data_IF_183203485148
#
_entry.id   IF_183203485148
#
_cell.length_a   1.000
_cell.length_b   1.000
_cell.length_c   1.000
_cell.angle_alpha   90.00
_cell.angle_beta   90.00
_cell.angle_gamma   90.00
#
_symmetry.space_group_name_H-M   'P 1'
#
loop_
_entity.id
_entity.type
_entity.pdbx_description
1 polymer ?
#
# COMPACT_ATOMS: atom_id res chain seq x y z
N UNK A 1 -46.13 -50.56 -5.72
CA UNK A 1 -45.80 -49.12 -5.87
C UNK A 1 -44.59 -48.27 -5.44
N UNK A 2 -43.32 -48.80 -5.82
CA UNK A 2 -42.11 -47.87 -5.20
C UNK A 2 -41.85 -46.42 -5.26
N UNK A 3 -42.19 -46.07 -4.37
CA UNK A 3 -41.52 -44.88 -3.60
C UNK A 3 -40.27 -44.41 -4.35
N UNK A 4 -39.89 -44.05 -5.31
CA UNK A 4 -38.25 -43.27 -4.99
C UNK A 4 -38.31 -42.39 -4.85
N UNK A 5 -37.58 -42.30 -3.25
CA UNK A 5 -37.40 -41.14 -2.49
C UNK A 5 -36.46 -40.23 -3.41
N UNK A 6 -36.39 -39.28 -4.19
CA UNK A 6 -35.34 -38.82 -4.84
C UNK A 6 -35.13 -37.77 -3.45
N UNK A 7 -33.77 -37.84 -3.27
CA UNK A 7 -33.08 -37.40 -2.55
C UNK A 7 -32.23 -36.20 -3.37
N UNK A 8 -33.02 -35.08 -3.03
CA UNK A 8 -31.91 -33.90 -3.66
C UNK A 8 -30.86 -33.25 -2.46
N UNK A 9 -29.26 -33.90 -2.69
CA UNK A 9 -28.23 -33.21 -2.42
C UNK A 9 -28.47 -31.91 -2.25
N UNK A 10 -28.84 -30.92 -1.34
CA UNK A 10 -28.26 -29.38 -1.40
C UNK A 10 -26.98 -29.63 -1.33
N UNK A 11 -25.97 -29.31 -2.58
CA UNK A 11 -24.66 -29.41 -2.14
C UNK A 11 -24.43 -27.43 -1.76
N UNK A 12 -24.54 -27.44 -0.32
CA UNK A 12 -24.30 -25.71 -0.15
C UNK A 12 -22.63 -25.62 -0.79
N UNK A 13 -22.03 -24.98 -1.69
CA UNK A 13 -21.18 -24.39 -1.56
C UNK A 13 -20.51 -23.59 -0.77
N UNK A 14 -20.35 -23.82 0.40
CA UNK A 14 -19.66 -22.86 1.36
C UNK A 14 -18.51 -21.99 0.65
N UNK A 15 -18.95 -21.18 0.20
CA UNK A 15 -18.23 -19.95 -0.50
C UNK A 15 -17.30 -19.23 1.03
N UNK A 16 -16.14 -19.91 0.96
CA UNK A 16 -14.68 -19.40 2.07
C UNK A 16 -14.48 -17.85 1.88
N UNK A 17 -15.11 -17.18 2.20
CA UNK A 17 -14.46 -15.82 2.47
C UNK A 17 -13.42 -15.67 3.17
N UNK A 18 -12.18 -15.43 2.27
CA UNK A 18 -11.36 -15.32 2.97
C UNK A 18 -11.19 -13.93 3.14
N UNK A 19 -10.92 -13.48 4.76
CA UNK A 19 -10.78 -12.12 5.01
C UNK A 19 -9.51 -11.76 4.52
N UNK A 20 -9.53 -10.19 3.73
CA UNK A 20 -8.49 -9.41 3.11
C UNK A 20 -7.80 -9.31 4.70
N UNK A 21 -6.59 -10.03 4.77
CA UNK A 21 -5.70 -9.21 5.61
C UNK A 21 -4.54 -8.82 4.85
N UNK A 22 -3.76 -8.18 5.48
CA UNK A 22 -2.69 -7.42 5.04
C UNK A 22 -1.43 -8.76 5.22
N UNK A 23 -1.25 -9.19 4.10
CA UNK A 23 -0.09 -10.18 4.26
C UNK A 23 1.07 -9.63 4.09
N UNK A 24 1.83 -11.01 4.65
CA UNK A 24 3.40 -10.73 4.64
C UNK A 24 4.21 -10.05 2.98
N UNK A 25 4.85 -9.29 3.68
CA UNK A 25 5.65 -8.03 2.77
C UNK A 25 6.68 -9.03 2.63
N UNK A 26 7.25 -9.54 0.57
CA UNK A 26 8.42 -10.16 1.20
C UNK A 26 9.20 -9.56 0.00
N UNK A 27 9.19 -8.55 -0.82
CA UNK A 27 10.35 -7.41 -1.45
C UNK A 27 9.89 -6.58 -1.08
N UNK A 28 10.87 -5.86 -1.75
CA UNK A 28 11.21 -4.17 -2.23
C UNK A 28 9.94 -3.39 -3.12
N UNK A 29 9.54 -4.64 -4.00
CA UNK A 29 8.80 -4.35 -4.59
C UNK A 29 7.24 -4.30 -4.40
N UNK A 30 6.88 -5.24 -3.65
CA UNK A 30 5.64 -5.73 -3.19
C UNK A 30 5.23 -4.61 -1.79
N UNK A 31 6.17 -4.19 -1.36
CA UNK A 31 6.52 -2.71 -0.34
C UNK A 31 5.96 -1.56 -1.11
N UNK A 32 6.89 -1.13 -2.56
CA UNK A 32 6.57 -0.26 -3.07
C UNK A 32 5.15 -0.25 -3.90
N UNK A 33 4.54 -1.40 -4.40
CA UNK A 33 3.24 -1.69 -4.57
C UNK A 33 2.29 -1.21 -3.84
N UNK A 34 2.43 -1.65 -2.62
CA UNK A 34 1.32 -1.51 -1.47
C UNK A 34 1.40 0.40 -0.96
N UNK A 35 2.52 0.87 -1.19
CA UNK A 35 2.80 2.44 -0.77
C UNK A 35 2.11 2.83 -1.75
N UNK A 36 2.12 2.28 -2.91
CA UNK A 36 1.79 3.26 -3.88
C UNK A 36 0.26 3.17 -4.27
N UNK A 37 -0.34 1.83 -3.61
CA UNK A 37 -1.93 2.05 -3.79
C UNK A 37 -2.40 3.07 -2.55
N UNK A 38 -1.56 2.69 -1.62
CA UNK A 38 -1.91 3.58 -0.34
C UNK A 38 -2.30 5.46 -0.50
N UNK A 39 -0.80 5.91 -0.76
CA UNK A 39 -0.31 6.38 -1.55
C UNK A 39 -1.84 7.48 -2.50
N UNK A 40 -2.35 6.48 -3.29
CA UNK A 40 -3.76 6.91 -4.39
C UNK A 40 -5.05 6.78 -3.24
N UNK A 41 -5.36 6.08 -2.62
CA UNK A 41 -6.54 5.66 -1.87
C UNK A 41 -6.67 7.02 -1.20
N UNK A 42 -5.33 7.35 -0.56
CA UNK A 42 -5.70 8.50 1.06
C UNK A 42 -4.97 10.16 0.13
N UNK A 43 -4.73 9.89 -1.38
CA UNK A 43 -4.83 11.14 -2.15
C UNK A 43 -3.63 12.05 -1.68
N UNK A 44 -2.61 11.50 -0.66
CA UNK A 44 -1.61 11.91 -0.07
C UNK A 44 -0.53 13.34 -0.64
N UNK A 45 -0.94 13.17 -2.07
CA UNK A 45 -0.02 13.95 -3.06
C UNK A 45 -1.25 14.38 -4.67
N UNK A 46 -0.76 15.58 -4.98
CA UNK A 46 -1.85 16.41 -6.25
C UNK A 46 -0.67 15.07 -7.16
N UNK A 47 0.62 15.41 -6.77
CA UNK A 47 1.89 14.92 -8.41
C UNK A 47 1.04 13.66 -9.13
N UNK A 48 1.52 14.20 -10.36
CA UNK A 48 0.87 12.24 -11.05
C UNK A 48 1.73 11.20 -10.52
N UNK A 49 1.23 10.22 -11.11
CA UNK A 49 2.24 9.01 -10.54
C UNK A 49 3.27 8.51 -11.13
N UNK A 50 3.52 9.54 -12.49
CA UNK A 50 4.80 9.17 -13.38
C UNK A 50 5.58 10.10 -12.79
N UNK A 51 5.29 11.01 -11.95
CA UNK A 51 6.43 11.81 -11.18
C UNK A 51 6.87 11.78 -9.98
N UNK A 52 6.60 10.87 -9.46
CA UNK A 52 6.74 10.04 -8.50
C UNK A 52 7.89 9.07 -8.16
N UNK A 53 8.83 8.96 -7.57
CA UNK A 53 9.74 8.15 -7.17
C UNK A 53 9.08 7.36 -5.86
N UNK A 54 9.66 5.97 -5.92
CA UNK A 54 9.69 5.24 -4.74
C UNK A 54 10.94 4.35 -4.94
N UNK A 55 11.69 4.73 -3.33
CA UNK A 55 13.15 4.14 -2.89
C UNK A 55 12.60 3.00 -1.88
N UNK A 56 12.54 2.09 -1.73
CA UNK A 56 12.39 1.32 -1.21
C UNK A 56 13.96 0.51 -0.27
N UNK A 57 13.93 0.82 0.99
CA UNK A 57 14.91 0.09 1.73
C UNK A 57 14.61 -1.16 2.49
N UNK A 58 15.24 -2.17 3.03
CA UNK A 58 14.77 -3.10 3.39
C UNK A 58 15.44 -2.70 4.95
N UNK A 59 14.43 -3.19 6.17
CA UNK A 59 14.75 -2.94 7.31
C UNK A 59 14.84 -4.19 8.13
N UNK A 60 14.89 -4.15 9.54
CA UNK A 60 15.29 -5.27 10.42
C UNK A 60 13.74 -5.85 10.65
N UNK A 61 12.81 -5.32 10.46
CA UNK A 61 11.56 -5.47 10.67
C UNK A 61 10.60 -6.02 9.47
N UNK A 62 11.22 -4.86 8.42
CA UNK A 62 10.00 -4.75 7.31
C UNK A 62 11.01 -3.79 6.81
N UNK A 63 10.23 -2.97 5.93
CA UNK A 63 10.89 -2.24 4.21
C UNK A 63 10.41 -0.59 5.15
N UNK A 64 11.02 0.48 5.00
CA UNK A 64 10.91 1.76 4.40
C UNK A 64 10.94 2.14 3.10
N UNK A 65 10.00 3.11 2.51
CA UNK A 65 9.95 3.47 1.34
C UNK A 65 9.38 4.89 1.31
N UNK A 66 11.15 5.40 0.66
CA UNK A 66 11.01 7.21 0.39
C UNK A 66 10.20 7.43 -0.30
N UNK A 67 9.13 8.69 -0.69
CA UNK A 67 8.56 9.13 -1.95
C UNK A 67 9.47 10.37 -1.98
N UNK A 68 9.78 10.63 -3.31
CA UNK A 68 10.46 11.52 -3.90
C UNK A 68 9.68 12.34 -5.10
N UNK A 69 9.95 13.51 -5.37
CA UNK A 69 9.50 13.75 -6.47
C UNK A 69 10.35 13.20 -7.72
N UNK A 70 9.77 12.96 -8.63
CA UNK A 70 10.50 13.22 -10.35
C UNK A 70 10.80 14.32 -10.54
N UNK A 71 11.91 14.84 -10.67
CA UNK A 71 12.25 16.06 -11.83
C UNK A 71 12.65 15.68 -12.91
N UNK A 72 11.85 16.27 -14.41
CA UNK A 72 12.39 15.84 -15.78
C UNK A 72 12.14 16.53 -16.68
N UNK A 73 12.05 16.49 -17.58
CA UNK A 73 11.59 17.34 -19.15
C UNK A 73 9.75 17.49 -18.75
N UNK A 74 9.04 16.59 -18.45
CA UNK A 74 7.77 16.66 -18.23
C UNK A 74 7.21 16.45 -16.79
N UNK A 75 8.15 16.57 -15.74
CA UNK A 75 7.55 16.44 -14.05
C UNK A 75 7.79 17.93 -13.86
N UNK A 76 8.73 18.76 -14.77
CA UNK A 76 9.52 19.69 -14.08
C UNK A 76 10.18 19.94 -13.14
N UNK A 77 10.74 20.62 -12.25
CA UNK A 77 11.89 21.07 -11.24
C UNK A 77 12.85 20.75 -11.61
N UNK A 78 14.46 21.10 -11.03
CA UNK A 78 15.68 21.09 -11.36
C UNK A 78 16.12 19.46 -11.21
N UNK A 79 16.51 19.16 -12.51
CA UNK A 79 16.93 17.52 -12.48
C UNK A 79 17.71 17.39 -11.65
N UNK A 80 18.87 18.51 -10.72
CA UNK A 80 19.99 17.76 -10.27
C UNK A 80 19.09 17.77 -9.19
N UNK A 81 17.89 17.42 -8.37
CA UNK A 81 17.11 17.42 -7.08
C UNK A 81 15.89 16.22 -6.82
N UNK A 82 16.16 15.47 -6.40
CA UNK A 82 14.38 15.03 -6.00
C UNK A 82 14.73 15.26 -4.62
N UNK A 83 13.69 15.75 -4.00
CA UNK A 83 13.03 15.75 -2.81
C UNK A 83 12.51 15.01 -2.36
N UNK A 84 12.57 14.68 -1.18
CA UNK A 84 11.98 14.11 -0.38
C UNK A 84 10.41 14.46 0.02
N UNK A 85 9.57 13.86 -0.30
CA UNK A 85 7.86 13.94 0.43
C UNK A 85 7.22 13.66 1.62
N UNK A 86 7.49 12.61 1.89
CA UNK A 86 7.23 11.47 3.28
C UNK A 86 7.39 10.81 2.50
N UNK A 87 7.73 9.71 3.80
CA UNK A 87 8.01 7.95 3.99
C UNK A 87 6.82 7.09 4.57
N UNK A 88 7.18 5.70 4.27
CA UNK A 88 6.29 5.02 4.35
C UNK A 88 7.18 3.88 5.31
N UNK A 89 6.76 3.53 6.98
CA UNK A 89 7.25 2.02 7.25
C UNK A 89 6.62 0.74 7.13
N UNK A 90 6.77 -0.71 6.78
CA UNK A 90 5.94 -1.64 6.30
C UNK A 90 6.88 -2.54 7.39
N UNK A 91 5.96 -3.42 7.87
CA UNK A 91 6.11 -4.52 9.22
C UNK A 91 5.96 -5.76 8.12
N UNK A 92 6.82 -6.04 8.11
CA UNK A 92 7.22 -7.61 6.82
C UNK A 92 5.75 -8.63 7.29
N UNK A 93 5.92 -8.90 8.44
CA UNK A 93 5.37 -9.90 9.13
C UNK A 93 3.53 -9.63 8.95
N UNK A 94 3.31 -8.33 8.92
CA UNK A 94 2.05 -8.17 9.74
C UNK A 94 1.14 -7.08 8.30
N UNK A 95 2.12 -6.30 7.49
CA UNK A 95 1.82 -5.68 6.28
C UNK A 95 1.11 -4.35 7.02
N UNK A 96 1.40 -3.83 7.82
CA UNK A 96 0.65 -2.59 8.73
C UNK A 96 2.02 -1.92 8.28
N UNK A 97 1.29 -0.74 7.81
CA UNK A 97 1.94 0.76 7.71
C UNK A 97 1.92 1.86 8.48
N UNK A 98 2.90 2.44 8.29
CA UNK A 98 2.76 3.76 9.00
C UNK A 98 3.30 5.02 7.88
N UNK A 99 2.90 6.10 8.36
CA UNK A 99 3.65 7.06 7.21
C UNK A 99 3.64 8.60 8.29
N UNK A 100 4.59 9.22 7.58
CA UNK A 100 4.82 10.62 7.99
C UNK A 100 4.27 11.69 7.26
N UNK A 101 3.34 11.57 6.59
CA UNK A 101 2.69 12.19 5.25
C UNK A 101 1.69 12.81 6.34
N UNK A 102 1.41 14.26 5.79
CA UNK A 102 0.66 15.16 6.23
C UNK A 102 -1.10 14.53 6.80
N UNK A 103 -0.98 14.95 8.04
CA UNK A 103 -2.66 14.11 8.58
C UNK A 103 -4.07 14.37 7.61
N UNK A 104 -5.00 14.32 7.66
CA UNK A 104 -6.06 14.88 6.35
C UNK A 104 -6.33 15.80 6.55
N UNK A 105 -6.45 16.80 7.98
CA UNK A 105 -6.55 17.87 8.05
C UNK A 105 -5.30 18.93 7.37
N UNK A 106 -4.56 18.38 6.65
CA UNK A 106 -3.47 19.53 6.24
C UNK A 106 -1.74 19.36 7.42
N UNK A 107 -2.09 19.06 8.86
CA UNK A 107 -1.22 19.13 9.67
C UNK A 107 0.37 17.73 9.21
N UNK A 108 1.09 18.73 9.21
CA UNK A 108 2.76 17.82 9.57
C UNK A 108 3.33 17.85 10.66
N UNK A 109 3.32 17.07 11.44
CA UNK A 109 4.10 17.03 12.01
C UNK A 109 5.29 16.27 12.75
N UNK A 110 5.49 15.56 11.10
CA UNK A 110 6.81 14.72 11.32
C UNK A 110 6.83 13.02 12.24
N UNK A 111 5.59 13.19 12.53
CA UNK A 111 5.26 11.56 13.50
C UNK A 111 4.67 10.90 12.37
N UNK A 112 5.46 9.32 12.63
CA UNK A 112 4.50 8.63 11.72
C UNK A 112 3.18 8.03 12.74
N UNK A 113 2.15 8.03 11.33
CA UNK A 113 1.17 7.45 12.35
C UNK A 113 0.86 6.23 11.27
N UNK A 114 -0.26 5.50 11.89
CA UNK A 114 -0.80 4.29 10.97
C UNK A 114 -1.20 4.81 10.16
N UNK A 115 -1.34 3.62 9.04
CA UNK A 115 -2.55 4.12 7.59
C UNK A 115 -2.86 2.97 6.87
N UNK A 116 -3.87 2.71 6.53
CA UNK A 116 -4.44 1.49 6.16
C UNK A 116 -4.31 0.16 6.67
#
# INVERSE_FOLDING_TARGET
MKLKSIYCLAVLSAVAVLPVHAENVRSEEQAIRRVSESVARNRLTSLKPECLMFMAEKTRNGYTVDMREKHDAQCGGDPATAPRLFSYEIDRRSGKMKTDAAAPNGEWTGEYRAID
#
